data_IF_747790271538
#
_entry.id   IF_747790271538
#
_cell.length_a   1.000
_cell.length_b   1.000
_cell.length_c   1.000
_cell.angle_alpha   90.00
_cell.angle_beta   90.00
_cell.angle_gamma   90.00
#
_symmetry.space_group_name_H-M   'P 1'
#
loop_
_entity.id
_entity.type
_entity.pdbx_description
1 polymer ?
#
# COMPACT_ATOMS: atom_id res chain seq x y z
N UNK A 1 67.81 -28.69 35.75
CA UNK A 1 68.43 -28.12 36.91
C UNK A 1 67.00 -27.39 37.03
N UNK A 2 66.24 -27.40 37.98
CA UNK A 2 65.46 -25.92 38.73
C UNK A 2 64.63 -25.52 37.83
N UNK A 3 62.91 -25.21 38.23
CA UNK A 3 62.31 -25.44 39.56
C UNK A 3 61.74 -24.47 40.41
N UNK A 4 60.82 -23.67 39.70
CA UNK A 4 60.54 -22.77 40.66
C UNK A 4 59.43 -21.87 40.05
N UNK A 5 58.25 -22.13 40.46
CA UNK A 5 57.27 -21.67 41.41
C UNK A 5 57.16 -20.57 41.92
N UNK A 6 55.33 -19.74 41.52
CA UNK A 6 55.07 -18.74 42.12
C UNK A 6 55.68 -17.37 42.16
N UNK A 7 54.92 -16.14 42.41
CA UNK A 7 53.80 -15.78 42.97
C UNK A 7 52.98 -14.73 42.22
N UNK A 8 51.63 -14.48 42.61
CA UNK A 8 51.38 -13.05 42.79
C UNK A 8 52.00 -11.98 43.98
N UNK A 9 51.65 -11.06 44.11
CA UNK A 9 50.29 -10.45 44.63
C UNK A 9 49.71 -8.76 43.88
N UNK A 10 48.97 -8.74 44.21
CA UNK A 10 47.56 -7.18 44.85
C UNK A 10 48.37 -5.93 44.44
N UNK A 11 47.20 -5.74 43.28
CA UNK A 11 46.10 -4.04 43.84
C UNK A 11 47.52 -2.95 43.54
N UNK A 12 47.19 -2.68 42.19
CA UNK A 12 47.17 -0.78 41.85
C UNK A 12 46.05 -0.70 41.63
N UNK A 13 45.83 0.54 42.67
CA UNK A 13 44.24 1.38 42.45
C UNK A 13 44.10 2.00 41.41
N UNK A 14 43.15 2.61 40.92
CA UNK A 14 43.09 4.11 40.39
C UNK A 14 42.88 4.58 39.09
N UNK A 15 41.82 3.95 38.49
CA UNK A 15 41.19 4.90 37.41
C UNK A 15 39.94 4.58 37.16
N UNK A 16 39.47 5.68 36.32
CA UNK A 16 37.62 5.47 35.67
C UNK A 16 36.66 4.30 35.92
N UNK A 17 35.87 4.84 36.98
CA UNK A 17 34.20 4.14 37.09
C UNK A 17 33.75 5.10 36.09
N UNK A 18 32.30 4.60 35.43
CA UNK A 18 32.05 2.96 35.40
C UNK A 18 31.26 2.56 34.38
N UNK A 19 31.45 1.30 34.28
CA UNK A 19 30.83 0.69 33.33
C UNK A 19 29.78 -0.37 34.21
N UNK A 20 28.61 0.22 34.38
CA UNK A 20 27.45 -1.00 34.48
C UNK A 20 26.35 -0.41 34.47
N UNK A 21 25.71 -1.04 33.31
CA UNK A 21 24.13 -1.63 33.61
C UNK A 21 23.22 -0.16 33.54
N UNK A 22 22.79 0.09 32.12
CA UNK A 22 21.25 0.49 32.06
C UNK A 22 20.07 -0.43 32.22
N UNK A 23 19.59 -0.25 33.26
CA UNK A 23 18.46 -1.11 33.24
C UNK A 23 17.33 -1.54 32.12
N UNK A 24 17.22 -2.60 32.53
CA UNK A 24 16.36 -2.66 31.27
C UNK A 24 14.93 -2.64 32.04
N UNK A 25 14.79 -0.94 30.88
CA UNK A 25 13.48 -0.57 30.26
C UNK A 25 12.62 -1.30 29.71
N UNK A 26 11.73 -1.94 30.37
CA UNK A 26 10.67 -2.55 29.46
C UNK A 26 10.23 -1.44 29.56
N UNK A 27 10.10 -0.92 27.96
CA UNK A 27 9.20 -0.32 27.24
C UNK A 27 7.86 -0.94 27.27
N UNK A 28 7.14 0.27 27.59
CA UNK A 28 5.33 -0.16 27.23
C UNK A 28 5.26 -0.27 25.96
N UNK A 29 5.33 -1.53 25.56
CA UNK A 29 4.28 -1.94 23.92
C UNK A 29 3.31 -0.94 24.44
N UNK A 30 3.23 0.19 23.44
CA UNK A 30 2.04 0.84 23.08
C UNK A 30 1.22 0.16 22.17
N UNK A 31 0.09 -0.65 22.54
CA UNK A 31 -0.39 -1.00 22.28
C UNK A 31 -1.43 0.11 21.34
N UNK A 32 -1.19 -0.03 19.92
CA UNK A 32 -1.79 0.81 19.39
C UNK A 32 -3.14 0.78 18.86
N UNK A 33 -4.13 0.99 19.56
CA UNK A 33 -5.49 0.65 19.81
C UNK A 33 -5.58 0.92 18.40
N UNK A 34 -6.51 -0.38 18.02
CA UNK A 34 -6.92 0.10 16.60
C UNK A 34 -7.51 1.47 16.16
N UNK A 35 -6.99 2.57 15.08
CA UNK A 35 -7.96 3.80 14.71
C UNK A 35 -9.63 3.62 14.90
N UNK A 36 -10.52 3.90 15.27
CA UNK A 36 -11.91 3.70 14.40
C UNK A 36 -11.91 3.51 13.43
N UNK A 37 -12.19 2.62 12.40
CA UNK A 37 -12.42 2.68 11.23
C UNK A 37 -12.99 4.07 10.51
N UNK A 38 -12.38 4.92 9.73
CA UNK A 38 -12.16 6.51 9.15
C UNK A 38 -14.32 6.49 8.75
N UNK A 39 -14.49 7.49 8.97
CA UNK A 39 -16.19 7.33 8.35
C UNK A 39 -16.21 7.23 7.15
N UNK A 40 -16.84 6.17 6.83
CA UNK A 40 -17.17 6.24 4.96
C UNK A 40 -17.41 8.02 4.52
N UNK A 41 -17.20 7.31 3.35
CA UNK A 41 -16.76 9.12 2.71
C UNK A 41 -18.51 9.17 1.97
N UNK A 42 -18.73 10.34 1.82
CA UNK A 42 -20.47 10.11 1.01
C UNK A 42 -20.17 9.66 -0.14
N UNK A 43 -19.68 9.28 -0.95
CA UNK A 43 -19.03 9.41 -2.59
C UNK A 43 -19.20 8.05 -2.49
N UNK A 44 -18.88 7.00 -1.24
CA UNK A 44 -18.85 5.29 -0.79
C UNK A 44 -20.16 5.00 -0.81
N UNK A 45 -21.00 6.18 0.29
CA UNK A 45 -21.77 5.75 0.87
C UNK A 45 -22.99 5.31 -0.46
N UNK A 46 -22.69 6.98 -1.08
CA UNK A 46 -23.91 6.84 -2.48
C UNK A 46 -23.33 5.82 -3.51
N UNK A 47 -22.25 5.55 -3.67
CA UNK A 47 -22.20 4.86 -5.10
C UNK A 47 -22.68 2.87 -4.18
N UNK A 48 -22.63 2.72 -2.82
CA UNK A 48 -22.87 1.20 -2.62
C UNK A 48 -24.62 1.38 -2.45
N UNK A 49 -24.99 2.48 -2.25
CA UNK A 49 -26.97 2.64 -2.47
C UNK A 49 -27.12 2.38 -3.48
N UNK A 50 -26.06 2.87 -4.81
CA UNK A 50 -26.33 2.73 -6.40
C UNK A 50 -26.54 0.96 -6.55
N UNK A 51 -25.55 0.44 -5.91
CA UNK A 51 -24.69 -0.73 -5.98
C UNK A 51 -25.90 -1.92 -5.86
N UNK A 52 -25.95 -1.27 -4.36
CA UNK A 52 -27.04 -2.23 -3.69
C UNK A 52 -27.94 -1.73 -3.13
N UNK A 53 -29.04 -1.77 -4.03
CA UNK A 53 -30.11 -1.09 -3.49
C UNK A 53 -31.11 -1.36 -2.17
N UNK A 54 -31.33 -2.49 -1.66
CA UNK A 54 -31.86 -3.39 -0.81
C UNK A 54 -31.14 -3.45 0.21
N UNK A 55 -30.17 -2.57 1.07
CA UNK A 55 -29.04 -3.09 1.58
C UNK A 55 -30.07 -3.48 3.03
N UNK A 56 -31.57 -3.18 3.08
CA UNK A 56 -32.06 -4.09 4.72
C UNK A 56 -32.36 -5.30 3.93
N UNK A 57 -32.27 -6.23 2.84
CA UNK A 57 -32.68 -7.24 2.92
C UNK A 57 -31.14 -8.15 2.58
N UNK A 58 -30.48 -7.30 1.88
CA UNK A 58 -28.65 -7.56 1.52
C UNK A 58 -28.34 -8.40 2.55
N UNK A 59 -27.10 -9.34 2.88
CA UNK A 59 -26.13 -9.34 3.75
C UNK A 59 -25.18 -8.71 3.16
N UNK A 60 -24.13 -8.26 4.34
CA UNK A 60 -22.86 -7.57 3.96
C UNK A 60 -21.83 -8.44 3.29
N UNK A 61 -22.34 -9.43 3.13
CA UNK A 61 -21.97 -10.70 2.41
C UNK A 61 -21.77 -10.08 0.89
N UNK A 62 -23.09 -10.45 0.67
CA UNK A 62 -23.80 -10.24 -0.89
C UNK A 62 -23.26 -9.33 -0.96
N UNK A 63 -23.73 -7.92 -0.66
CA UNK A 63 -23.22 -6.64 -0.73
C UNK A 63 -21.93 -6.57 -1.39
N UNK A 64 -21.08 -7.11 -0.19
CA UNK A 64 -19.69 -7.27 -0.42
C UNK A 64 -19.71 -7.33 -2.10
N UNK A 65 -19.42 -8.88 -2.32
CA UNK A 65 -19.37 -9.54 -3.91
C UNK A 65 -20.12 -8.67 -4.49
N UNK A 66 -21.00 -8.05 -4.32
CA UNK A 66 -22.00 -7.33 -5.80
C UNK A 66 -20.50 -5.89 -6.11
N UNK A 67 -20.33 -5.25 -4.66
CA UNK A 67 -19.13 -4.57 -4.80
C UNK A 67 -17.76 -4.70 -5.50
N UNK A 68 -17.02 -5.83 -5.05
CA UNK A 68 -15.92 -6.63 -5.74
C UNK A 68 -16.35 -6.97 -7.18
N UNK A 69 -17.69 -7.24 -7.12
CA UNK A 69 -17.98 -7.51 -9.00
C UNK A 69 -18.13 -6.19 -9.80
N UNK A 70 -18.37 -5.18 -9.44
CA UNK A 70 -18.25 -4.09 -10.06
C UNK A 70 -16.93 -3.58 -9.97
N UNK A 71 -15.96 -3.58 -8.84
CA UNK A 71 -14.86 -3.24 -9.04
C UNK A 71 -13.65 -4.03 -10.08
N UNK A 72 -14.36 -5.47 -10.32
CA UNK A 72 -14.05 -6.44 -11.06
C UNK A 72 -13.61 -5.91 -12.63
N UNK A 73 -15.27 -5.35 -12.87
CA UNK A 73 -15.29 -5.01 -14.12
C UNK A 73 -14.57 -3.87 -14.30
N UNK A 74 -14.44 -2.85 -13.33
CA UNK A 74 -13.74 -1.58 -13.80
C UNK A 74 -12.53 -1.55 -13.63
N UNK A 75 -11.71 -2.95 -13.78
CA UNK A 75 -10.42 -3.25 -13.23
C UNK A 75 -10.28 -3.86 -14.86
N UNK A 76 -10.75 -4.12 -15.35
CA UNK A 76 -11.07 -5.14 -16.54
C UNK A 76 -10.77 -4.32 -17.87
N UNK A 77 -12.10 -3.33 -17.63
CA UNK A 77 -12.07 -2.08 -18.59
C UNK A 77 -10.62 -1.38 -18.22
N UNK A 78 -10.22 -1.36 -17.20
CA UNK A 78 -8.73 -0.31 -17.21
C UNK A 78 -7.63 -1.29 -17.85
N UNK A 79 -7.50 -2.33 -17.37
CA UNK A 79 -6.97 -3.38 -18.37
C UNK A 79 -6.54 -3.34 -19.67
N UNK A 80 -8.22 -3.59 -20.38
CA UNK A 80 -8.47 -3.11 -21.85
C UNK A 80 -7.80 -2.02 -22.29
N UNK A 81 -7.85 -0.74 -21.66
CA UNK A 81 -7.49 0.43 -22.17
C UNK A 81 -6.15 0.73 -22.18
N UNK A 82 -5.80 0.02 -21.00
CA UNK A 82 -4.49 -0.05 -20.96
C UNK A 82 -3.18 -0.84 -22.26
N UNK A 83 -4.08 -2.11 -22.06
CA UNK A 83 -3.59 -2.54 -23.70
C UNK A 83 -3.28 -1.91 -24.70
N UNK A 84 -4.54 -0.96 -25.16
CA UNK A 84 -4.57 -0.47 -26.54
C UNK A 84 -3.44 0.47 -26.16
N UNK A 85 -3.33 1.23 -25.37
CA UNK A 85 -2.61 2.34 -25.05
C UNK A 85 -1.13 1.86 -25.10
N UNK A 86 -0.58 1.31 -24.86
CA UNK A 86 0.50 0.65 -24.63
C UNK A 86 0.54 -0.03 -26.20
N UNK A 87 0.21 -0.62 -26.93
CA UNK A 87 0.08 -0.91 -28.42
C UNK A 87 0.37 0.45 -28.80
N UNK A 88 -0.27 1.37 -28.60
CA UNK A 88 -0.03 2.36 -29.40
C UNK A 88 1.23 3.60 -28.95
N UNK A 89 1.73 3.09 -27.49
CA UNK A 89 2.86 4.20 -27.50
C UNK A 89 4.14 3.20 -28.48
N UNK A 90 3.81 1.75 -28.22
CA UNK A 90 5.15 0.68 -28.69
C UNK A 90 5.17 1.12 -30.08
N UNK A 91 4.16 1.50 -30.72
CA UNK A 91 4.09 1.76 -32.53
C UNK A 91 4.93 3.56 -32.20
N UNK A 92 4.39 4.28 -31.69
CA UNK A 92 4.98 5.76 -32.06
C UNK A 92 6.93 5.62 -31.13
N UNK A 93 6.97 4.72 -30.47
CA UNK A 93 8.38 4.27 -30.40
C UNK A 93 9.13 3.96 -31.29
N UNK A 94 8.65 2.60 -31.95
CA UNK A 94 9.18 2.32 -33.36
C UNK A 94 9.05 3.04 -34.55
N UNK A 95 8.11 4.27 -35.04
CA UNK A 95 8.38 4.99 -35.65
C UNK A 95 9.16 5.99 -35.51
N UNK A 96 9.64 6.52 -34.14
CA UNK A 96 10.33 7.72 -33.61
C UNK A 96 12.35 6.99 -33.48
N UNK A 97 11.99 5.55 -33.56
CA UNK A 97 13.68 5.16 -33.85
C UNK A 97 13.69 4.47 -35.42
N UNK A 98 12.52 4.47 -36.12
CA UNK A 98 12.73 4.80 -37.87
C UNK A 98 13.00 5.47 -38.26
N UNK A 99 12.96 7.04 -37.59
CA UNK A 99 13.20 7.82 -37.86
C UNK A 99 14.28 8.76 -37.80
N UNK A 100 15.02 8.11 -36.75
CA UNK A 100 16.30 8.59 -36.64
C UNK A 100 16.19 9.74 -35.51
N UNK A 101 14.78 10.34 -34.57
CA UNK A 101 15.59 11.52 -34.27
C UNK A 101 15.45 11.07 -32.80
N UNK A 102 16.55 11.61 -32.39
CA UNK A 102 16.56 11.29 -30.75
C UNK A 102 15.83 12.12 -29.58
N UNK A 103 15.02 13.23 -30.18
CA UNK A 103 14.06 14.01 -29.52
C UNK A 103 13.11 13.34 -29.61
N UNK A 104 12.51 12.47 -31.09
CA UNK A 104 11.00 11.43 -30.87
C UNK A 104 11.30 10.16 -29.82
N UNK A 105 12.52 9.95 -30.01
CA UNK A 105 12.76 8.75 -29.16
C UNK A 105 12.62 9.17 -27.75
N UNK A 106 13.18 9.95 -27.08
CA UNK A 106 12.85 10.97 -25.51
C UNK A 106 11.34 10.95 -25.63
N UNK A 107 10.92 11.52 -26.25
CA UNK A 107 9.33 12.09 -26.17
C UNK A 107 8.88 10.62 -26.12
N UNK A 108 8.92 9.79 -26.94
CA UNK A 108 8.59 8.45 -26.79
C UNK A 108 8.35 7.55 -25.46
N UNK A 109 9.69 7.82 -25.10
CA UNK A 109 9.82 6.96 -23.55
C UNK A 109 9.34 7.80 -22.85
N UNK A 110 9.46 9.00 -23.18
CA UNK A 110 8.49 9.65 -21.29
C UNK A 110 7.45 9.73 -21.05
N UNK A 111 6.64 10.08 -22.47
CA UNK A 111 5.00 9.50 -22.60
C UNK A 111 4.89 7.89 -21.98
N UNK A 112 5.79 6.83 -22.49
CA UNK A 112 5.73 5.36 -21.79
C UNK A 112 5.57 5.15 -20.77
N UNK A 113 6.95 5.94 -19.65
CA UNK A 113 6.74 6.16 -18.22
C UNK A 113 5.83 6.71 -17.82
N UNK A 114 4.77 7.79 -18.26
CA UNK A 114 3.73 8.52 -18.08
C UNK A 114 2.73 7.72 -17.96
N UNK A 115 2.32 7.09 -18.79
CA UNK A 115 1.54 6.07 -19.21
C UNK A 115 1.64 5.24 -18.06
N UNK A 116 2.69 4.57 -17.70
CA UNK A 116 2.66 3.65 -16.29
C UNK A 116 2.40 4.11 -14.98
N UNK A 117 2.88 5.27 -14.36
CA UNK A 117 2.34 6.16 -13.46
C UNK A 117 0.95 6.05 -13.66
N UNK A 118 0.13 6.95 -14.63
CA UNK A 118 -0.90 6.74 -14.75
C UNK A 118 -1.95 5.06 -14.32
N UNK A 119 -1.35 4.21 -15.21
CA UNK A 119 -1.93 3.04 -15.06
C UNK A 119 -2.16 2.41 -13.78
N UNK A 120 -1.02 2.58 -13.01
CA UNK A 120 -0.22 2.33 -11.58
C UNK A 120 -1.55 3.53 -10.72
N UNK A 121 -1.88 4.50 -10.91
CA UNK A 121 -2.82 5.45 -9.96
C UNK A 121 -3.48 5.05 -10.82
N UNK A 122 -4.16 4.50 -11.58
CA UNK A 122 -5.70 3.60 -11.72
C UNK A 122 -6.41 2.83 -11.48
N UNK A 123 -5.45 1.87 -11.04
CA UNK A 123 -5.45 0.63 -10.51
C UNK A 123 -5.76 0.55 -9.16
N UNK A 124 -4.68 1.77 -8.41
CA UNK A 124 -5.08 2.38 -7.01
C UNK A 124 -6.35 3.03 -6.57
N UNK A 125 -6.34 3.66 -7.47
CA UNK A 125 -7.92 4.61 -7.45
C UNK A 125 -9.12 3.45 -7.30
N UNK A 126 -9.10 2.79 -8.07
CA UNK A 126 -10.07 1.20 -8.31
C UNK A 126 -10.31 0.70 -6.77
N UNK A 127 -9.01 0.00 -6.40
CA UNK A 127 -8.35 -0.63 -5.41
C UNK A 127 -9.30 0.22 -4.14
N UNK A 128 -8.62 1.55 -3.68
CA UNK A 128 -9.11 2.28 -2.61
C UNK A 128 -10.80 2.88 -2.77
N UNK A 129 -10.96 2.60 -4.19
CA UNK A 129 -12.50 3.00 -4.10
C UNK A 129 -13.50 1.77 -3.10
N UNK A 130 -13.06 0.75 -3.57
CA UNK A 130 -13.70 -0.60 -3.61
C UNK A 130 -13.41 -0.83 -2.17
N UNK A 131 -12.12 -0.63 -1.07
CA UNK A 131 -12.23 -0.49 -0.22
C UNK A 131 -13.16 0.54 1.01
N UNK A 132 -12.91 1.78 0.18
CA UNK A 132 -13.98 3.00 0.92
C UNK A 132 -15.55 2.00 1.14
N UNK A 133 -15.90 1.80 -0.46
CA UNK A 133 -17.29 1.14 -0.67
C UNK A 133 -17.45 -0.12 0.52
N UNK A 134 -16.40 -1.39 0.65
CA UNK A 134 -16.58 -1.79 1.66
C UNK A 134 -16.95 -1.85 3.02
N UNK A 135 -16.08 -0.37 3.46
CA UNK A 135 -16.42 0.33 4.85
C UNK A 135 -17.86 0.94 4.80
N UNK A 136 -18.12 1.75 3.60
CA UNK A 136 -19.29 1.96 3.54
C UNK A 136 -20.58 1.15 3.99
N UNK A 137 -20.72 0.05 3.37
CA UNK A 137 -21.21 -0.91 3.16
C UNK A 137 -21.51 -1.65 4.60
N UNK A 138 -20.13 -1.96 5.17
CA UNK A 138 -20.06 -2.20 6.62
C UNK A 138 -20.89 -1.33 7.59
N UNK A 139 -20.79 0.30 7.64
CA UNK A 139 -21.23 0.86 8.33
C UNK A 139 -22.56 1.60 8.40
N UNK A 140 -22.93 1.10 6.97
CA UNK A 140 -24.42 1.51 6.65
C UNK A 140 -25.34 0.04 7.26
N UNK A 141 -24.83 -1.04 7.44
CA UNK A 141 -25.45 -2.44 8.08
C UNK A 141 -25.49 -1.89 9.87
N UNK A 142 -24.19 -1.59 10.71
CA UNK A 142 -23.64 -1.00 11.57
C UNK A 142 -24.90 -0.02 12.01
N UNK A 143 -25.24 1.01 11.66
CA UNK A 143 -26.06 2.32 12.26
C UNK A 143 -27.49 1.80 11.72
N UNK A 144 -27.93 1.27 11.03
CA UNK A 144 -28.91 0.59 10.51
C UNK A 144 -29.90 -0.34 11.51
N UNK A 145 -29.61 -0.25 12.77
CA UNK A 145 -30.24 -0.45 14.03
C UNK A 145 -31.36 0.34 14.51
#
# INVERSE_FOLDING_TARGET
AIGARAAGPAAGGTAAAPIMSPARQTAPFSTSTPAAPAPATPDAIANVKRLVPDLNSTSVVQGAETLRRAALKDFKAAAIEMGARLQQAQQALEQAQKSGSQAEQEAAIKKLRDMQAQETAQIQRIAARLQSEMTALKQLKAGGK
#
